data_IF_970274366496
#
_entry.id   IF_970274366496
#
_cell.length_a   1.000
_cell.length_b   1.000
_cell.length_c   1.000
_cell.angle_alpha   90.00
_cell.angle_beta   90.00
_cell.angle_gamma   90.00
#
_symmetry.space_group_name_H-M   'P 1'
#
loop_
_entity.id
_entity.type
_entity.pdbx_description
1 polymer ?
#
# COMPACT_ATOMS: atom_id res chain seq x y z
N UNK A 1 13.77 5.65 -4.75
CA UNK A 1 13.28 5.99 -3.56
C UNK A 1 12.29 4.70 -3.57
N UNK A 2 12.29 4.38 -2.25
CA UNK A 2 11.10 3.10 -2.31
C UNK A 2 10.27 3.94 -1.71
N UNK A 3 9.04 4.08 -2.33
CA UNK A 3 7.56 4.58 -1.78
C UNK A 3 6.33 3.72 -2.19
N UNK A 4 5.46 3.81 -1.05
CA UNK A 4 4.37 2.83 -1.20
C UNK A 4 2.60 4.28 -1.04
N UNK A 5 1.89 4.40 -2.00
CA UNK A 5 0.53 5.46 -1.36
C UNK A 5 -0.35 4.14 -1.57
N UNK A 6 -1.06 4.21 -0.38
CA UNK A 6 -1.95 3.48 -0.37
C UNK A 6 -3.67 4.38 0.21
N UNK A 7 -4.96 4.71 -0.46
CA UNK A 7 -6.01 5.10 -0.30
C UNK A 7 -7.54 4.16 -0.10
N UNK A 8 -8.20 4.00 0.90
CA UNK A 8 -9.50 3.53 1.21
C UNK A 8 -10.88 4.05 0.72
N UNK A 9 -11.12 3.62 0.14
CA UNK A 9 -12.72 4.11 -0.21
C UNK A 9 -13.71 4.44 1.32
N UNK A 10 -13.73 5.04 2.27
CA UNK A 10 -13.87 5.50 3.73
C UNK A 10 -15.04 5.37 3.51
N UNK A 11 -16.16 5.88 2.58
CA UNK A 11 -17.37 6.14 1.97
C UNK A 11 -17.97 5.14 1.98
N UNK A 12 -16.89 3.66 1.30
CA UNK A 12 -17.73 2.27 0.99
C UNK A 12 -17.63 1.60 2.22
N UNK A 13 -16.36 1.98 3.06
CA UNK A 13 -16.62 1.37 4.29
C UNK A 13 -17.78 1.32 5.23
N UNK A 14 -17.85 3.13 5.56
CA UNK A 14 -18.93 3.35 6.23
C UNK A 14 -20.35 3.26 6.13
N UNK A 15 -20.90 2.94 4.59
CA UNK A 15 -21.80 2.54 3.59
C UNK A 15 -22.42 0.58 4.53
N UNK A 16 -21.05 0.06 3.64
CA UNK A 16 -21.05 -1.59 3.88
C UNK A 16 -21.33 -1.71 5.72
N UNK A 17 -20.63 -1.15 6.81
CA UNK A 17 -20.43 -1.42 7.90
C UNK A 17 -20.02 -2.92 8.22
N UNK A 18 -19.54 -3.46 7.28
CA UNK A 18 -18.44 -5.01 7.88
C UNK A 18 -16.96 -4.61 8.29
N UNK A 19 -16.80 -3.29 8.13
CA UNK A 19 -15.45 -2.82 9.31
C UNK A 19 -15.65 -1.37 9.42
N UNK A 20 -14.85 -0.90 10.52
CA UNK A 20 -15.00 0.30 10.67
C UNK A 20 -13.79 1.17 10.40
N UNK A 21 -13.88 2.28 9.82
CA UNK A 21 -12.56 2.74 9.37
C UNK A 21 -11.32 3.01 10.07
N UNK A 22 -11.76 3.39 10.64
CA UNK A 22 -10.32 3.18 12.53
C UNK A 22 -10.07 1.94 12.33
N UNK A 23 -10.91 0.78 12.47
CA UNK A 23 -9.94 -1.02 12.40
C UNK A 23 -9.17 -0.89 11.05
N UNK A 24 -9.71 -0.57 9.87
CA UNK A 24 -9.26 -0.60 8.55
C UNK A 24 -7.85 -0.30 8.95
N UNK A 25 -7.85 0.75 9.13
CA UNK A 25 -6.48 1.59 9.11
C UNK A 25 -5.63 1.28 10.13
N UNK A 26 -6.02 0.83 11.33
CA UNK A 26 -5.62 0.34 12.36
C UNK A 26 -4.73 -1.06 11.61
N UNK A 27 -5.75 -1.80 11.46
CA UNK A 27 -4.93 -3.09 10.85
C UNK A 27 -4.17 -3.07 9.76
N UNK A 28 -4.36 -1.83 8.80
CA UNK A 28 -3.63 -1.18 8.16
C UNK A 28 -2.09 -0.99 8.27
N UNK A 29 -2.10 0.01 9.65
CA UNK A 29 -0.80 0.47 10.39
C UNK A 29 -0.13 -0.43 10.59
N UNK A 30 -1.00 -1.39 11.92
CA UNK A 30 -0.40 -2.75 12.22
C UNK A 30 0.41 -3.83 11.05
N UNK A 31 0.25 -3.91 9.40
CA UNK A 31 1.00 -4.49 8.97
C UNK A 31 2.04 -4.15 8.44
N UNK A 32 2.66 -2.38 8.89
CA UNK A 32 3.58 -1.82 8.59
C UNK A 32 4.84 -1.64 9.76
N UNK A 33 3.75 -1.80 11.30
CA UNK A 33 4.91 -1.75 11.90
C UNK A 33 5.65 -2.29 12.57
N UNK A 34 5.94 -3.55 12.26
CA UNK A 34 7.40 -4.34 12.05
C UNK A 34 8.58 -3.94 11.46
N UNK A 35 8.18 -2.95 10.58
CA UNK A 35 9.35 -2.54 9.50
C UNK A 35 10.06 -0.95 9.67
N UNK A 36 9.19 -0.43 10.88
CA UNK A 36 9.75 0.77 11.29
C UNK A 36 9.93 2.29 10.25
N UNK A 37 8.94 1.64 9.06
CA UNK A 37 8.95 3.00 7.86
C UNK A 37 8.49 4.18 8.10
N UNK A 38 8.87 5.40 7.84
CA UNK A 38 8.32 6.49 7.74
C UNK A 38 6.80 6.60 7.65
N UNK A 39 5.50 7.24 7.72
CA UNK A 39 4.47 7.47 7.26
C UNK A 39 4.10 8.85 7.18
N UNK A 40 3.54 8.85 6.23
CA UNK A 40 2.62 10.14 6.33
C UNK A 40 1.37 10.03 5.90
N UNK A 41 0.71 11.51 5.86
CA UNK A 41 -0.85 11.11 5.25
C UNK A 41 -1.11 13.06 4.63
N UNK A 42 -1.65 12.47 3.64
CA UNK A 42 -2.26 13.61 2.62
C UNK A 42 -3.52 14.10 2.88
N UNK A 43 -3.78 15.09 2.46
CA UNK A 43 -4.63 15.67 2.61
C UNK A 43 -6.22 15.10 2.02
N UNK A 44 -6.17 14.69 1.11
CA UNK A 44 -6.88 13.58 0.46
C UNK A 44 -7.09 12.23 0.92
N UNK A 45 -6.23 11.49 2.39
CA UNK A 45 -6.21 10.88 2.98
C UNK A 45 -5.78 9.53 2.46
N UNK A 46 -4.91 9.92 0.99
CA UNK A 46 -3.32 9.16 1.02
C UNK A 46 -2.89 8.93 2.22
N UNK A 47 -2.22 7.59 2.54
CA UNK A 47 -1.27 7.18 3.48
C UNK A 47 -0.28 6.75 2.41
N UNK A 48 0.73 7.49 2.61
CA UNK A 48 2.33 7.67 2.02
C UNK A 48 3.38 6.28 3.11
N UNK A 49 4.21 5.63 2.55
CA UNK A 49 4.97 4.69 3.59
C UNK A 49 6.26 4.90 2.55
N UNK A 50 7.70 5.36 3.22
CA UNK A 50 8.79 5.61 2.90
C UNK A 50 10.05 4.57 3.08
N UNK A 51 10.87 4.07 2.04
CA UNK A 51 11.54 3.80 2.32
C UNK A 51 12.58 4.65 3.17
N UNK A 52 13.48 3.73 4.08
CA UNK A 52 14.21 4.25 5.36
C UNK A 52 15.58 4.64 4.82
N UNK A 53 16.38 3.95 3.69
CA UNK A 53 17.35 3.72 2.79
C UNK A 53 17.60 2.43 3.47
N UNK A 54 17.43 1.60 4.34
CA UNK A 54 17.84 0.08 5.24
C UNK A 54 17.73 -0.64 3.48
N UNK A 55 18.68 -1.24 3.35
CA UNK A 55 18.64 -2.76 2.09
C UNK A 55 17.62 -3.44 2.59
N UNK A 56 16.96 -3.27 3.93
CA UNK A 56 15.65 -4.55 3.83
C UNK A 56 14.38 -3.79 2.99
N UNK A 57 14.47 -2.19 2.94
CA UNK A 57 13.16 -1.64 2.52
C UNK A 57 12.47 -2.49 1.36
N UNK A 58 13.07 -3.04 0.72
CA UNK A 58 12.72 -3.72 -0.60
C UNK A 58 11.78 -5.06 -0.26
N UNK A 59 12.56 -5.57 0.29
CA UNK A 59 11.99 -6.94 0.80
C UNK A 59 11.02 -6.25 1.64
N UNK A 60 10.75 -5.58 2.82
CA UNK A 60 9.79 -5.64 3.38
C UNK A 60 8.54 -4.93 2.47
N UNK A 61 8.47 -4.30 1.63
CA UNK A 61 7.77 -3.67 0.83
C UNK A 61 6.79 -5.08 0.11
N UNK A 62 8.33 -5.82 -0.22
CA UNK A 62 7.17 -6.49 -1.25
C UNK A 62 6.16 -7.85 -0.27
N UNK A 63 6.67 -8.06 0.94
CA UNK A 63 6.03 -8.93 1.71
C UNK A 63 4.72 -8.18 2.37
N UNK A 64 4.79 -6.70 2.52
CA UNK A 64 3.43 -6.17 2.70
C UNK A 64 2.74 -6.57 1.59
N UNK A 65 3.19 -5.80 0.37
CA UNK A 65 1.84 -5.65 -0.57
C UNK A 65 1.55 -7.35 -1.12
N UNK A 66 2.62 -8.36 -0.89
CA UNK A 66 1.90 -9.81 -1.51
C UNK A 66 1.30 -10.25 -0.04
N UNK A 67 1.42 -9.78 1.34
CA UNK A 67 -0.22 -9.83 2.33
C UNK A 67 -1.21 -9.14 2.05
N UNK A 68 -1.30 -7.88 1.77
CA UNK A 68 -1.88 -7.05 1.80
C UNK A 68 -3.13 -8.01 0.77
N UNK A 69 -2.74 -8.18 -0.77
CA UNK A 69 -3.52 -8.83 -1.68
C UNK A 69 -4.68 -9.51 -1.69
N UNK A 70 -4.12 -10.45 -0.24
CA UNK A 70 -5.02 -11.47 0.05
C UNK A 70 -5.67 -11.16 1.20
N UNK A 71 -6.07 -9.99 1.10
CA UNK A 71 -7.26 -9.37 2.75
C UNK A 71 -8.29 -9.00 1.73
N UNK A 72 -9.31 -9.28 2.24
CA UNK A 72 -10.57 -8.68 1.57
C UNK A 72 -10.98 -7.81 2.61
N UNK A 73 -10.56 -7.07 3.26
CA UNK A 73 -10.74 -5.92 3.99
C UNK A 73 -9.65 -4.78 3.48
N UNK A 74 -8.73 -5.52 2.69
CA UNK A 74 -7.83 -4.18 2.24
C UNK A 74 -8.24 -4.10 0.73
N UNK A 75 -8.33 -5.19 -0.26
CA UNK A 75 -8.48 -5.15 -0.97
C UNK A 75 -10.27 -5.01 -2.02
N UNK A 76 -11.49 -4.91 -0.75
CA UNK A 76 -12.55 -4.72 -0.73
C UNK A 76 -12.95 -2.96 -1.47
N UNK A 77 -11.79 -2.25 -0.79
CA UNK A 77 -11.68 -1.19 -0.42
C UNK A 77 -10.23 -0.07 -0.65
N UNK A 78 -9.70 -0.56 -1.11
CA UNK A 78 -8.83 0.18 -1.89
C UNK A 78 -8.51 0.66 -2.79
N UNK A 79 -8.50 2.02 -3.11
CA UNK A 79 -8.76 2.63 -4.45
C UNK A 79 -7.46 3.30 -5.10
N UNK A 80 -6.53 3.47 -4.50
CA UNK A 80 -5.48 3.45 -4.68
C UNK A 80 -3.58 2.93 -4.57
N UNK A 81 -3.38 2.59 -5.04
CA UNK A 81 -2.26 1.21 -4.60
C UNK A 81 -1.27 1.86 -5.35
N UNK A 82 -0.11 2.54 -5.05
CA UNK A 82 0.91 3.03 -5.73
C UNK A 82 2.47 2.90 -5.06
N UNK A 83 3.35 1.86 -6.17
CA UNK A 83 4.33 1.51 -5.69
C UNK A 83 5.56 2.63 -6.35
N UNK A 84 6.46 3.02 -6.18
CA UNK A 84 7.61 3.53 -6.42
C UNK A 84 8.85 2.84 -5.89
N UNK A 85 9.44 2.00 -7.24
CA UNK A 85 10.31 1.32 -6.94
C UNK A 85 11.64 1.50 -7.67
N UNK A 86 13.03 1.59 -6.77
CA UNK A 86 14.02 2.30 -7.31
C UNK A 86 15.31 1.28 -7.51
N UNK A 87 15.04 -0.08 -6.91
CA UNK A 87 15.85 -1.40 -6.57
C UNK A 87 16.21 -2.01 -7.97
N UNK A 88 15.94 -1.41 -9.58
CA UNK A 88 16.75 -1.33 -9.95
C UNK A 88 17.07 -0.03 -11.10
N UNK A 89 16.80 1.27 -10.35
CA UNK A 89 17.33 2.07 -10.70
C UNK A 89 18.62 2.39 -10.67
N UNK A 90 19.53 3.70 -11.33
CA UNK A 90 20.68 3.92 -11.45
C UNK A 90 20.86 5.04 -10.04
N UNK A 91 19.89 5.27 -9.38
CA UNK A 91 20.20 6.33 -8.04
C UNK A 91 18.56 6.23 -7.56
N UNK A 92 17.90 7.39 -6.54
CA UNK A 92 16.74 6.71 -6.05
C UNK A 92 15.72 8.04 -6.86
N UNK A 93 16.40 8.59 -8.13
CA UNK A 93 15.69 9.34 -8.54
C UNK A 93 15.12 8.75 -9.62
N UNK A 94 15.83 7.37 -10.24
CA UNK A 94 15.31 6.41 -11.02
C UNK A 94 14.46 5.60 -10.63
N UNK A 95 13.51 5.75 -10.62
CA UNK A 95 12.32 4.38 -10.00
C UNK A 95 11.62 4.28 -11.35
N UNK A 96 10.88 3.34 -10.88
CA UNK A 96 9.33 2.40 -11.64
C UNK A 96 8.32 3.05 -11.05
N UNK A 97 7.51 3.40 -11.95
CA UNK A 97 6.01 3.70 -10.71
C UNK A 97 4.81 2.44 -11.05
N UNK A 98 4.74 1.91 -10.42
CA UNK A 98 3.37 0.39 -10.39
C UNK A 98 2.72 0.63 -9.69
N UNK A 99 1.49 0.47 -10.83
CA UNK A 99 -0.07 0.39 -10.18
C UNK A 99 -0.25 -0.71 -9.53
N UNK A 100 -0.07 -0.93 -8.25
CA UNK A 100 -0.09 -2.55 -7.85
C UNK A 100 -1.81 -2.80 -7.83
N UNK A 101 -2.57 -1.86 -7.73
CA UNK A 101 -3.92 -2.04 -7.55
C UNK A 101 -4.51 -2.62 -8.67
N UNK A 102 -4.10 -2.05 -9.83
CA UNK A 102 -4.52 -2.01 -10.91
C UNK A 102 -3.81 -3.79 -11.70
N UNK A 103 -2.55 -4.02 -10.82
CA UNK A 103 -1.49 -5.29 -11.05
C UNK A 103 -2.58 -6.36 -10.89
N UNK A 104 -3.20 -6.24 -9.35
CA UNK A 104 -3.72 -7.39 -9.18
C UNK A 104 -5.19 -7.36 -9.38
N UNK A 105 -5.68 -6.63 -9.84
CA UNK A 105 -7.30 -6.58 -10.12
C UNK A 105 -7.44 -7.15 -11.70
N UNK A 106 -6.77 -6.79 -12.50
CA UNK A 106 -6.37 -7.13 -14.24
C UNK A 106 -6.12 -8.66 -13.98
N UNK A 107 -5.22 -9.19 -12.81
CA UNK A 107 -4.98 -10.64 -13.20
C UNK A 107 -6.11 -11.31 -12.30
N UNK A 108 -6.95 -10.68 -11.50
CA UNK A 108 -8.40 -11.25 -11.20
C UNK A 108 -9.41 -11.31 -12.20
N UNK A 109 -9.27 -10.51 -13.26
CA UNK A 109 -10.62 -10.79 -14.09
C UNK A 109 -9.97 -11.36 -15.52
N UNK A 110 -9.08 -12.26 -15.51
CA UNK A 110 -8.27 -13.09 -16.21
C UNK A 110 -8.34 -14.27 -15.67
N UNK A 111 -8.69 -14.70 -14.99
CA UNK A 111 -8.89 -16.02 -13.78
C UNK A 111 -10.32 -16.80 -14.06
#
# INVERSE_FOLDING_TARGET
MLKLEIKLDEGKISKEQKYSVSSVYYALEEAFNSYHLRKDSEPDGTIVFYGSGDPRDYGAFGCIITSLKEKSWFMDYVIKWIWYNSDDGENENDFAVEDVLYHYTKRMSVA
#
